data_IF_413191395637
#
_entry.id   IF_413191395637
#
_cell.length_a   1.000
_cell.length_b   1.000
_cell.length_c   1.000
_cell.angle_alpha   90.00
_cell.angle_beta   90.00
_cell.angle_gamma   90.00
#
_symmetry.space_group_name_H-M   'P 1'
#
loop_
_entity.id
_entity.type
_entity.pdbx_description
1 polymer ?
#
# COMPACT_ATOMS: atom_id res chain seq x y z
N UNK A 1 -7.54 4.49 23.04
CA UNK A 1 -8.26 3.61 24.06
C UNK A 1 -8.46 2.23 24.00
N UNK A 2 -7.87 1.19 24.72
CA UNK A 2 -7.52 -0.20 24.36
C UNK A 2 -6.15 -0.17 23.68
N UNK A 3 -5.16 0.09 24.32
CA UNK A 3 -3.51 -0.72 24.51
C UNK A 3 -3.74 -1.93 24.73
N UNK A 4 -3.96 -3.07 24.30
CA UNK A 4 -3.45 -4.25 24.59
C UNK A 4 -1.99 -4.46 24.67
N UNK A 5 -1.59 -4.72 25.39
CA UNK A 5 -0.14 -4.55 25.63
C UNK A 5 0.03 -6.30 25.82
N UNK A 6 0.88 -6.15 26.08
CA UNK A 6 1.83 -7.99 26.49
C UNK A 6 1.72 -8.42 27.59
N UNK A 7 1.28 -7.60 28.79
CA UNK A 7 0.48 -8.13 30.10
C UNK A 7 -0.96 -8.64 29.94
N UNK A 8 -1.37 -7.56 29.13
CA UNK A 8 -3.28 -7.82 29.19
C UNK A 8 -3.20 -9.42 28.27
N UNK A 9 -2.30 -9.47 27.10
CA UNK A 9 -2.49 -11.11 26.19
C UNK A 9 -1.85 -11.96 27.34
N UNK A 10 -1.28 -11.80 28.19
CA UNK A 10 -0.61 -13.05 29.07
C UNK A 10 -1.66 -13.68 29.91
N UNK A 11 -2.31 -12.35 30.38
CA UNK A 11 -3.43 -12.56 31.06
C UNK A 11 -4.65 -13.62 30.22
N UNK A 12 -5.10 -13.26 29.27
CA UNK A 12 -6.17 -13.57 28.43
C UNK A 12 -5.50 -15.28 28.31
N UNK A 13 -3.92 -15.11 28.12
CA UNK A 13 -3.64 -16.75 28.00
C UNK A 13 -4.02 -17.80 28.92
N UNK A 14 -3.77 -17.24 30.18
CA UNK A 14 -3.50 -17.45 31.27
C UNK A 14 -4.80 -18.19 31.75
N UNK A 15 -6.04 -17.70 31.62
CA UNK A 15 -7.29 -17.97 31.49
C UNK A 15 -7.43 -18.85 30.78
N UNK A 16 -7.19 -18.88 29.54
CA UNK A 16 -7.59 -19.64 28.29
C UNK A 16 -6.66 -21.31 28.71
N UNK A 17 -5.69 -21.17 29.30
CA UNK A 17 -4.81 -22.21 29.31
C UNK A 17 -5.48 -23.15 30.78
N UNK A 18 -5.96 -22.32 31.48
CA UNK A 18 -6.96 -22.84 32.82
C UNK A 18 -7.90 -23.66 32.59
N UNK A 19 -9.03 -23.17 31.46
CA UNK A 19 -9.94 -23.60 30.79
C UNK A 19 -9.68 -25.17 29.79
N UNK A 20 -9.09 -24.26 29.03
CA UNK A 20 -8.55 -25.47 27.67
C UNK A 20 -7.26 -26.34 28.29
N UNK A 21 -6.53 -26.30 29.39
CA UNK A 21 -4.87 -26.64 29.60
C UNK A 21 -3.67 -26.79 28.65
N UNK A 22 -2.86 -26.39 29.70
CA UNK A 22 -1.37 -26.10 28.91
C UNK A 22 -0.82 -27.23 27.53
N UNK A 23 -1.47 -28.39 28.24
CA UNK A 23 -1.27 -29.55 26.88
C UNK A 23 -2.01 -29.52 26.22
N UNK A 24 -3.47 -28.83 26.25
CA UNK A 24 -4.26 -29.27 24.77
C UNK A 24 -3.64 -27.89 24.00
N UNK A 25 -3.45 -26.88 24.33
CA UNK A 25 -3.03 -25.84 23.51
C UNK A 25 -1.98 -26.20 22.29
N UNK A 26 -0.84 -27.23 22.50
CA UNK A 26 0.24 -27.44 21.66
C UNK A 26 -0.38 -28.64 20.61
N UNK A 27 -1.26 -29.57 21.10
CA UNK A 27 -1.88 -30.69 20.58
C UNK A 27 -3.13 -29.73 19.40
N UNK A 28 -3.84 -29.11 20.22
CA UNK A 28 -4.49 -28.34 18.47
C UNK A 28 -3.97 -27.59 18.21
N UNK A 29 -2.87 -27.01 18.39
CA UNK A 29 -1.92 -26.42 17.21
C UNK A 29 -1.36 -27.28 16.58
N UNK A 30 -0.80 -28.51 16.50
CA UNK A 30 -0.17 -29.52 15.98
C UNK A 30 -1.42 -30.01 15.24
N UNK A 31 -2.83 -30.33 15.58
CA UNK A 31 -4.31 -30.73 14.73
C UNK A 31 -4.33 -30.00 13.27
N UNK A 32 -4.27 -28.50 13.85
CA UNK A 32 -4.84 -27.57 13.55
C UNK A 32 -4.00 -26.87 12.52
N UNK A 33 -2.41 -27.33 12.49
CA UNK A 33 -1.23 -26.47 11.73
C UNK A 33 -1.44 -28.05 10.57
N UNK A 34 -1.45 -29.55 11.12
CA UNK A 34 -1.75 -30.39 10.10
C UNK A 34 -2.64 -30.50 8.72
N UNK A 35 -4.36 -29.92 9.56
CA UNK A 35 -5.29 -29.77 8.63
C UNK A 35 -4.75 -28.40 7.23
N UNK A 36 -4.66 -27.09 8.04
CA UNK A 36 -4.08 -26.06 7.23
C UNK A 36 -2.72 -26.64 6.18
N UNK A 37 -1.77 -27.29 6.74
CA UNK A 37 -0.89 -27.86 5.34
C UNK A 37 -1.32 -28.68 4.65
N UNK A 38 -2.52 -29.65 5.18
CA UNK A 38 -3.37 -30.73 4.18
C UNK A 38 -4.35 -29.37 3.21
N UNK A 39 -4.83 -29.16 4.02
CA UNK A 39 -6.16 -27.76 3.06
C UNK A 39 -4.80 -27.27 2.37
N UNK A 40 -3.72 -26.59 2.63
CA UNK A 40 -2.55 -25.70 1.89
C UNK A 40 -2.43 -26.39 0.50
N UNK A 41 -1.97 -27.45 0.82
CA UNK A 41 -1.63 -28.87 -0.09
C UNK A 41 -2.60 -28.92 -1.40
N UNK A 42 -4.15 -29.23 -0.71
CA UNK A 42 -5.22 -29.70 -1.81
C UNK A 42 -5.23 -28.50 -2.73
N UNK A 43 -5.61 -27.27 -1.73
CA UNK A 43 -5.88 -25.53 -2.88
C UNK A 43 -4.50 -25.52 -3.97
N UNK A 44 -3.45 -26.02 -3.30
CA UNK A 44 -2.32 -25.92 -4.22
C UNK A 44 -2.26 -26.65 -5.68
N UNK A 45 -2.71 -27.80 -5.05
CA UNK A 45 -2.91 -28.69 -6.23
C UNK A 45 -4.50 -28.63 -7.46
N UNK A 46 -5.48 -28.38 -6.37
CA UNK A 46 -6.32 -27.76 -7.55
C UNK A 46 -6.12 -26.60 -8.19
N UNK A 47 -5.41 -25.41 -7.53
CA UNK A 47 -4.33 -24.30 -8.72
C UNK A 47 -3.50 -24.47 -9.58
N UNK A 48 -3.52 -25.97 -9.68
CA UNK A 48 -2.29 -26.55 -10.49
C UNK A 48 -2.92 -27.10 -11.82
N UNK A 49 -4.11 -27.79 -10.98
CA UNK A 49 -4.63 -28.95 -11.89
C UNK A 49 -5.93 -28.17 -13.07
N UNK A 50 -6.67 -26.89 -12.26
CA UNK A 50 -7.38 -25.84 -12.54
C UNK A 50 -6.15 -25.41 -13.27
N UNK A 51 -6.50 -25.13 -14.90
CA UNK A 51 -5.18 -23.85 -15.51
C UNK A 51 -5.02 -22.65 -15.43
N UNK A 52 -5.24 -22.47 -13.97
CA UNK A 52 -5.44 -21.01 -13.38
C UNK A 52 -4.15 -20.14 -13.51
N UNK A 53 -2.57 -21.26 -13.31
CA UNK A 53 -1.20 -20.24 -13.71
C UNK A 53 -1.05 -20.18 -15.20
N UNK A 54 -2.10 -20.81 -16.19
CA UNK A 54 -1.58 -20.17 -17.45
C UNK A 54 -2.42 -18.87 -17.43
N UNK A 55 -3.73 -19.35 -17.15
CA UNK A 55 -4.84 -17.88 -17.69
C UNK A 55 -4.42 -16.99 -16.43
N UNK A 56 -4.16 -17.10 -15.44
CA UNK A 56 -3.66 -16.24 -14.82
C UNK A 56 -2.02 -15.21 -15.46
N UNK A 57 -1.45 -16.18 -15.54
CA UNK A 57 -0.23 -14.85 -16.34
C UNK A 57 -0.67 -14.63 -17.68
N UNK A 58 -1.41 -15.28 -18.02
CA UNK A 58 -2.26 -14.72 -19.57
C UNK A 58 -2.41 -13.15 -19.18
N UNK A 59 -3.43 -13.60 -18.04
CA UNK A 59 -4.15 -12.00 -18.02
C UNK A 59 -3.38 -11.48 -17.39
N UNK A 60 -2.53 -11.19 -16.39
CA UNK A 60 -1.12 -10.68 -16.14
C UNK A 60 -0.71 -10.07 -17.38
N UNK A 61 -0.24 -10.51 -18.12
CA UNK A 61 0.48 -10.21 -19.52
C UNK A 61 -0.70 -9.34 -20.18
N UNK A 62 -1.27 -9.74 -20.28
CA UNK A 62 -2.75 -8.32 -20.89
C UNK A 62 -3.07 -7.53 -19.90
N UNK A 63 -2.97 -7.24 -18.62
CA UNK A 63 -2.96 -6.30 -17.59
C UNK A 63 -1.63 -5.62 -17.76
N UNK A 64 -0.09 -5.83 -17.96
CA UNK A 64 0.74 -5.41 -17.90
C UNK A 64 1.25 -4.48 -19.16
N UNK A 65 0.79 -5.37 -20.54
CA UNK A 65 0.55 -4.65 -21.99
C UNK A 65 -0.44 -3.54 -21.69
N UNK A 66 -1.49 -3.25 -21.29
CA UNK A 66 -2.22 -2.62 -21.25
C UNK A 66 -2.01 -1.17 -20.26
N UNK A 67 -1.35 -1.64 -18.93
CA UNK A 67 -0.58 -0.62 -17.84
C UNK A 67 0.50 0.30 -19.07
N UNK A 68 1.40 -0.53 -19.59
CA UNK A 68 2.25 0.58 -20.04
C UNK A 68 1.62 0.99 -21.54
N UNK A 69 0.43 0.58 -22.22
CA UNK A 69 0.07 1.30 -23.09
C UNK A 69 -0.96 2.39 -22.33
N UNK A 70 -1.58 2.54 -21.40
CA UNK A 70 -2.26 3.58 -20.63
C UNK A 70 -1.37 4.21 -20.17
N UNK A 71 0.06 4.14 -19.69
CA UNK A 71 1.16 5.19 -19.03
C UNK A 71 1.85 5.77 -20.12
N UNK A 72 2.00 4.94 -21.24
CA UNK A 72 2.24 6.03 -22.40
C UNK A 72 1.17 6.63 -23.29
N UNK A 73 0.12 6.33 -22.67
CA UNK A 73 -1.15 7.45 -23.05
C UNK A 73 -1.51 8.32 -21.98
N UNK A 74 -0.57 8.11 -20.70
CA UNK A 74 -1.01 8.76 -20.13
C UNK A 74 0.27 10.04 -19.84
N UNK A 75 1.44 9.36 -20.11
CA UNK A 75 2.78 10.72 -19.88
C UNK A 75 2.60 11.77 -21.08
N UNK A 76 1.07 10.99 -22.45
CA UNK A 76 0.76 12.53 -23.28
C UNK A 76 -0.09 13.70 -22.40
N UNK A 77 -0.55 13.08 -21.16
CA UNK A 77 -1.65 14.26 -20.99
C UNK A 77 -1.48 14.95 -19.30
N UNK A 78 -0.71 14.59 -18.82
CA UNK A 78 0.11 15.04 -17.77
C UNK A 78 0.59 16.38 -18.01
N UNK A 79 0.04 17.00 -19.03
CA UNK A 79 0.95 18.48 -19.36
C UNK A 79 -0.68 19.59 -19.51
N UNK A 80 -1.49 19.26 -19.04
CA UNK A 80 -2.79 20.05 -19.70
C UNK A 80 -3.25 20.63 -18.16
N UNK A 81 -2.43 21.11 -16.29
CA UNK A 81 -2.72 21.62 -15.72
C UNK A 81 -2.01 22.85 -15.23
N UNK A 82 -1.06 22.74 -16.20
CA UNK A 82 -0.11 24.08 -15.47
C UNK A 82 -0.05 25.38 -16.67
N UNK A 83 -1.29 25.15 -18.24
CA UNK A 83 -1.54 26.24 -18.92
C UNK A 83 -2.78 26.94 -18.43
N UNK A 84 -3.03 27.19 -17.18
CA UNK A 84 -4.40 28.36 -16.86
C UNK A 84 -3.85 29.08 -15.87
N UNK A 85 -2.95 28.99 -15.17
CA UNK A 85 -2.12 29.87 -14.11
C UNK A 85 -1.08 31.17 -14.91
N UNK A 86 -1.03 30.90 -16.22
CA UNK A 86 0.05 31.56 -17.29
C UNK A 86 -0.77 32.54 -18.74
N UNK A 87 -1.87 32.45 -17.96
CA UNK A 87 -2.91 33.43 -18.59
C UNK A 87 -3.34 34.93 -18.19
N UNK A 88 -3.44 34.90 -16.44
CA UNK A 88 -3.39 36.26 -16.27
C UNK A 88 -2.12 36.66 -15.33
N UNK A 89 -1.22 36.35 -15.87
CA UNK A 89 0.42 37.03 -15.48
C UNK A 89 0.77 37.77 -16.25
N UNK A 90 0.37 38.43 -17.38
CA UNK A 90 0.14 39.59 -18.36
C UNK A 90 0.30 40.69 -17.94
N UNK A 91 -0.21 41.28 -16.95
CA UNK A 91 -1.05 42.59 -16.69
C UNK A 91 -0.58 43.13 -15.58
N UNK A 92 1.05 42.50 -14.96
CA UNK A 92 1.81 43.29 -14.16
C UNK A 92 3.71 43.46 -14.51
N UNK A 93 3.64 44.17 -15.10
CA UNK A 93 4.93 44.93 -16.15
C UNK A 93 4.71 46.11 -14.86
N UNK A 94 4.87 46.23 -13.47
CA UNK A 94 4.76 47.94 -13.09
C UNK A 94 5.57 47.99 -11.63
N UNK A 95 6.25 46.40 -10.89
CA UNK A 95 7.05 46.57 -9.98
C UNK A 95 8.26 45.57 -9.75
N UNK A 96 8.67 46.08 -10.76
CA UNK A 96 10.43 45.64 -10.64
C UNK A 96 10.80 46.98 -9.90
N UNK A 97 11.61 47.06 -8.77
CA UNK A 97 12.70 48.28 -8.63
C UNK A 97 12.32 49.08 -7.26
N UNK A 98 11.22 49.03 -6.27
CA UNK A 98 11.05 49.59 -5.11
C UNK A 98 11.01 48.99 -3.69
N UNK A 99 11.60 47.78 -3.36
CA UNK A 99 11.56 47.53 -2.21
C UNK A 99 12.95 46.81 -1.92
N UNK A 100 13.85 46.81 -2.77
CA UNK A 100 15.27 46.19 -2.57
C UNK A 100 16.53 47.06 -2.36
N UNK A 101 16.84 48.29 -2.99
CA UNK A 101 16.88 50.14 -2.84
C UNK A 101 17.30 49.99 -1.20
N UNK A 102 15.92 49.89 -0.36
CA UNK A 102 16.09 50.60 1.08
C UNK A 102 16.76 49.22 2.00
N UNK A 103 16.83 48.05 1.69
CA UNK A 103 17.51 47.41 2.48
C UNK A 103 19.46 47.56 3.03
N UNK A 104 19.78 48.19 1.63
CA UNK A 104 21.51 48.06 1.70
C UNK A 104 21.53 49.52 2.25
N UNK A 105 20.18 50.49 2.84
CA UNK A 105 20.47 51.86 3.53
C UNK A 105 20.51 51.94 5.22
N UNK A 106 20.32 50.85 5.88
CA UNK A 106 19.73 50.60 7.12
C UNK A 106 21.24 49.70 7.52
N UNK A 107 21.82 49.73 6.80
CA UNK A 107 23.56 49.10 7.70
C UNK A 107 25.03 49.81 7.56
N UNK A 108 24.59 51.32 7.16
CA UNK A 108 25.52 51.96 7.31
C UNK A 108 25.04 52.88 8.44
#
# INVERSE_FOLDING_TARGET
>A
MFGIGMPEMILIAAIALIVLGPKKLPDLAKSLGRALREFKKATTELKESIDVDNELTDVKKAFDEMNDDIREAVDVNIDFDNKTQKVSASSNDKKAKKNQTRKRLKDL
#
